data_IF_828630498952
#
_entry.id   IF_828630498952
#
_cell.length_a   1.000
_cell.length_b   1.000
_cell.length_c   1.000
_cell.angle_alpha   90.00
_cell.angle_beta   90.00
_cell.angle_gamma   90.00
#
_symmetry.space_group_name_H-M   'P 1'
#
loop_
_entity.id
_entity.type
_entity.pdbx_description
1 polymer ?
#
# COMPACT_ATOMS: atom_id res chain seq x y z
N UNK A 1 -28.73 12.02 -10.26
CA UNK A 1 -27.42 11.72 -10.63
C UNK A 1 -26.26 12.17 -10.56
N UNK A 2 -26.45 10.91 -9.14
CA UNK A 2 -25.17 11.14 -8.15
C UNK A 2 -24.06 10.07 -8.74
N UNK A 3 -24.27 9.28 -9.68
CA UNK A 3 -23.22 8.99 -10.08
C UNK A 3 -22.18 9.34 -11.10
N UNK A 4 -22.82 10.00 -11.69
CA UNK A 4 -21.42 11.06 -13.12
C UNK A 4 -21.13 12.08 -12.16
N UNK A 5 -21.85 12.95 -11.48
CA UNK A 5 -20.98 13.64 -10.26
C UNK A 5 -20.23 13.70 -9.59
N UNK A 6 -20.74 12.24 -8.72
CA UNK A 6 -19.37 11.61 -8.20
C UNK A 6 -17.82 11.59 -8.97
N UNK A 7 -18.26 10.54 -9.85
CA UNK A 7 -17.24 10.74 -10.89
C UNK A 7 -16.22 11.98 -11.68
N UNK A 8 -16.92 12.91 -11.84
CA UNK A 8 -16.41 14.18 -12.07
C UNK A 8 -15.64 14.43 -10.64
N UNK A 9 -16.73 14.80 -9.52
CA UNK A 9 -15.52 15.29 -8.65
C UNK A 9 -14.15 14.66 -7.90
N UNK A 10 -14.23 13.49 -8.42
CA UNK A 10 -13.03 12.47 -8.49
C UNK A 10 -12.11 12.56 -9.11
N UNK A 11 -12.25 12.37 -10.25
CA UNK A 11 -11.72 12.97 -11.16
C UNK A 11 -11.07 14.51 -11.24
N UNK A 12 -11.33 15.47 -10.09
CA UNK A 12 -10.55 16.77 -9.94
C UNK A 12 -11.47 17.60 -11.00
N UNK A 13 -12.93 17.35 -11.73
CA UNK A 13 -13.19 17.55 -12.90
C UNK A 13 -14.15 19.01 -12.55
N UNK A 14 -14.44 18.79 -11.08
CA UNK A 14 -15.48 20.07 -10.54
C UNK A 14 -15.09 21.71 -10.04
N UNK A 15 -13.31 21.67 -10.50
CA UNK A 15 -12.62 23.59 -10.58
C UNK A 15 -12.02 23.15 -8.71
N UNK A 16 -12.67 22.54 -7.99
CA UNK A 16 -11.97 22.88 -6.80
C UNK A 16 -11.32 21.44 -6.27
N UNK A 17 -11.19 21.55 -4.45
CA UNK A 17 -9.84 20.55 -4.16
C UNK A 17 -9.89 19.32 -4.58
N UNK A 18 -8.69 18.64 -5.38
CA UNK A 18 -8.76 17.18 -5.79
C UNK A 18 -8.45 16.45 -3.98
N UNK A 19 -9.47 15.63 -3.84
CA UNK A 19 -8.94 14.92 -2.50
C UNK A 19 -8.10 13.61 -3.83
N UNK A 20 -6.90 13.32 -2.57
CA UNK A 20 -6.14 12.06 -3.25
C UNK A 20 -6.41 10.85 -1.58
N UNK A 21 -6.23 10.30 -2.08
CA UNK A 21 -6.81 9.14 -0.99
C UNK A 21 -5.41 8.47 -0.61
N UNK A 22 -5.08 8.32 0.15
CA UNK A 22 -4.17 7.25 0.75
C UNK A 22 -4.40 6.09 1.12
N UNK A 23 -4.28 4.98 0.12
CA UNK A 23 -5.51 3.57 0.00
C UNK A 23 -4.72 3.13 1.33
N UNK A 24 -3.65 2.76 1.75
CA UNK A 24 -3.30 1.88 3.03
C UNK A 24 -3.59 2.50 4.37
N UNK A 25 -3.97 4.11 3.92
CA UNK A 25 -3.94 5.07 5.48
C UNK A 25 -5.19 4.61 5.51
N UNK A 26 -6.60 4.55 4.46
CA UNK A 26 -7.49 4.58 4.87
C UNK A 26 -8.09 3.21 5.06
N UNK A 27 -7.63 2.00 4.42
CA UNK A 27 -7.72 0.58 5.12
C UNK A 27 -7.12 0.20 6.64
N UNK A 28 -6.39 1.27 6.83
CA UNK A 28 -5.80 0.79 8.34
C UNK A 28 -7.25 1.98 8.86
N UNK A 29 -7.52 2.66 8.45
CA UNK A 29 -8.35 3.47 9.32
C UNK A 29 -10.22 3.20 9.56
N UNK A 30 -9.79 2.78 8.12
CA UNK A 30 -11.92 2.19 8.40
C UNK A 30 -12.17 0.70 8.75
N UNK A 31 -10.36 -0.26 8.11
CA UNK A 31 -10.53 -1.85 8.38
C UNK A 31 -9.37 -2.03 9.63
N UNK A 32 -9.35 -1.57 10.66
CA UNK A 32 -8.72 -2.11 11.55
C UNK A 32 -8.63 -3.49 11.63
N UNK A 33 -8.95 -4.60 11.89
CA UNK A 33 -9.14 -5.95 11.55
C UNK A 33 -8.70 -6.25 10.66
N UNK A 34 -8.29 -5.47 9.38
CA UNK A 34 -8.79 -6.61 7.93
C UNK A 34 -9.79 -7.66 8.07
N UNK A 35 -10.81 -7.56 8.43
CA UNK A 35 -12.30 -8.13 7.97
C UNK A 35 -12.89 -7.97 6.43
N UNK A 36 -12.73 -6.96 5.99
CA UNK A 36 -13.30 -6.85 4.92
C UNK A 36 -12.51 -7.58 3.71
N UNK A 37 -10.92 -6.85 4.05
CA UNK A 37 -10.31 -7.64 3.50
C UNK A 37 -9.91 -9.16 3.52
N UNK A 38 -10.11 -9.89 4.87
CA UNK A 38 -9.99 -11.22 4.59
C UNK A 38 -11.32 -11.46 4.23
N UNK A 39 -12.59 -11.01 3.95
CA UNK A 39 -13.47 -11.50 2.98
C UNK A 39 -14.29 -11.66 2.10
N UNK A 40 -13.26 -10.57 1.18
CA UNK A 40 -13.28 -10.34 -0.47
C UNK A 40 -11.88 -10.91 -1.00
N UNK A 41 -10.93 -11.36 -0.35
CA UNK A 41 -9.35 -11.54 -0.45
C UNK A 41 -9.08 -12.69 0.58
N UNK A 42 -9.93 -14.09 -0.04
CA UNK A 42 -9.59 -15.24 0.93
C UNK A 42 -8.20 -15.91 1.04
N UNK A 43 -7.38 -15.25 0.17
CA UNK A 43 -5.70 -15.59 -0.19
C UNK A 43 -5.29 -14.90 1.22
N UNK A 44 -5.52 -13.76 1.47
CA UNK A 44 -5.13 -13.10 2.56
C UNK A 44 -5.64 -12.99 3.82
N UNK A 45 -6.83 -14.51 4.26
CA UNK A 45 -6.99 -15.02 4.85
C UNK A 45 -6.49 -15.07 6.27
N UNK A 46 -5.34 -15.38 6.80
CA UNK A 46 -4.42 -16.08 7.00
C UNK A 46 -3.55 -15.20 7.47
N UNK A 47 -3.44 -13.87 7.15
CA UNK A 47 -2.20 -12.83 7.03
C UNK A 47 -2.83 -12.06 8.05
N UNK A 48 -1.88 -11.89 9.18
CA UNK A 48 -2.54 -10.82 10.56
C UNK A 48 -1.99 -9.65 9.93
N UNK A 49 -3.15 -8.51 10.42
CA UNK A 49 -3.00 -7.12 10.91
C UNK A 49 -1.72 -7.05 11.44
N UNK A 50 -0.87 -6.02 11.13
CA UNK A 50 -0.69 -4.90 10.01
C UNK A 50 -0.59 -5.63 8.92
N UNK A 51 0.11 -6.36 8.46
CA UNK A 51 1.16 -6.99 7.38
C UNK A 51 0.00 -6.81 6.20
N UNK A 52 -1.14 -7.05 6.43
CA UNK A 52 -2.26 -7.76 5.07
C UNK A 52 -2.49 -6.45 4.45
N UNK A 53 -2.15 -4.96 4.74
CA UNK A 53 -2.36 -4.02 4.17
C UNK A 53 -1.57 -3.34 3.20
N UNK A 54 -0.17 -4.36 3.66
CA UNK A 54 0.54 -3.91 2.39
C UNK A 54 1.76 -5.49 2.20
N UNK A 55 0.98 -6.05 1.83
CA UNK A 55 1.37 -7.58 1.52
C UNK A 55 2.80 -7.85 0.69
N UNK A 56 3.17 -6.94 0.24
CA UNK A 56 4.26 -6.91 -0.79
C UNK A 56 5.53 -6.98 0.33
N UNK A 57 5.25 -6.01 1.60
CA UNK A 57 6.09 -6.09 2.43
C UNK A 57 6.60 -6.78 3.64
N UNK A 58 5.75 -8.33 3.06
CA UNK A 58 6.22 -9.47 3.76
C UNK A 58 7.50 -10.09 3.02
N UNK A 59 8.11 -10.98 4.48
CA UNK A 59 9.71 -11.42 3.55
C UNK A 59 8.64 -12.43 3.06
N UNK A 60 9.39 -13.58 2.27
CA UNK A 60 9.43 -14.93 1.62
C UNK A 60 8.85 -15.71 2.90
N UNK A 61 10.04 -15.99 3.97
CA UNK A 61 9.53 -16.60 4.77
C UNK A 61 7.76 -16.75 5.29
N UNK A 62 7.49 -15.25 5.61
CA UNK A 62 5.90 -14.78 6.26
C UNK A 62 4.89 -15.40 4.98
N UNK A 63 5.42 -15.14 3.59
CA UNK A 63 4.61 -14.85 2.93
C UNK A 63 4.36 -16.72 2.43
N UNK A 64 5.42 -17.74 2.81
CA UNK A 64 5.13 -18.97 2.63
C UNK A 64 4.26 -19.34 4.32
N UNK A 65 4.68 -18.61 5.14
CA UNK A 65 4.04 -19.58 6.62
C UNK A 65 2.63 -18.75 6.63
N UNK A 66 2.32 -18.08 5.90
CA UNK A 66 0.49 -17.26 5.57
C UNK A 66 -0.30 -18.38 4.14
N UNK A 67 0.60 -18.92 3.90
CA UNK A 67 0.38 -19.05 2.45
C UNK A 67 -0.39 -18.28 1.27
N UNK A 68 0.54 -17.02 1.51
CA UNK A 68 0.11 -16.03 0.41
C UNK A 68 1.37 -15.50 -0.04
N UNK A 69 1.75 -15.78 -1.29
CA UNK A 69 2.89 -15.67 -2.47
C UNK A 69 2.38 -14.52 -2.82
N UNK A 70 2.98 -13.37 -2.56
CA UNK A 70 3.25 -12.40 -3.57
C UNK A 70 3.90 -12.99 -5.24
N UNK A 71 3.02 -12.26 -6.40
CA UNK A 71 3.52 -12.42 -7.50
C UNK A 71 2.61 -13.74 -7.92
N UNK A 72 2.75 -15.14 -7.03
CA UNK A 72 1.98 -16.19 -7.42
C UNK A 72 0.14 -16.03 -7.29
N UNK A 73 -0.28 -15.63 -5.43
CA UNK A 73 -1.60 -16.30 -5.13
C UNK A 73 -2.26 -15.05 -4.69
N UNK A 74 -1.34 -13.69 -4.95
CA UNK A 74 -1.68 -12.26 -4.24
C UNK A 74 -0.99 -11.67 -5.67
N UNK A 75 -1.04 -10.47 -6.28
CA UNK A 75 -0.79 -9.51 -7.45
C UNK A 75 0.70 -8.77 -6.73
N UNK A 76 1.38 -8.52 -7.39
CA UNK A 76 2.75 -8.03 -7.23
C UNK A 76 1.80 -6.14 -7.71
N UNK A 77 2.41 -5.07 -6.48
CA UNK A 77 2.35 -4.19 -6.83
C UNK A 77 2.02 -3.36 -8.39
N UNK A 78 1.23 -2.82 -8.96
CA UNK A 78 1.41 -2.13 -9.82
C UNK A 78 2.28 -0.88 -9.92
N UNK A 79 3.34 -0.57 -10.16
CA UNK A 79 4.75 0.97 -10.00
C UNK A 79 3.06 1.86 -10.90
N UNK A 80 3.66 3.16 -10.17
CA UNK A 80 3.24 4.29 -10.35
C UNK A 80 3.72 4.55 -11.79
N UNK A 81 3.16 5.00 -13.24
CA UNK A 81 3.93 5.04 -14.70
C UNK A 81 5.24 6.08 -14.43
N UNK A 82 6.49 5.69 -14.23
CA UNK A 82 7.84 6.37 -14.58
C UNK A 82 8.40 5.82 -13.15
N UNK A 83 7.46 5.23 -12.19
CA UNK A 83 8.31 4.83 -10.87
C UNK A 83 8.96 3.26 -11.29
N UNK A 84 10.08 3.12 -11.94
CA UNK A 84 11.19 2.20 -12.01
C UNK A 84 11.46 1.29 -10.56
N UNK A 85 11.06 0.08 -10.77
CA UNK A 85 10.95 -0.73 -9.62
C UNK A 85 12.60 -1.06 -9.54
N UNK A 86 13.68 -0.15 -9.27
CA UNK A 86 14.45 -0.60 -8.82
C UNK A 86 15.56 -1.85 -8.11
N UNK A 87 15.83 -2.69 -7.95
CA UNK A 87 15.66 -3.60 -7.57
C UNK A 87 16.42 -3.59 -6.08
N UNK A 88 16.61 -4.52 -5.01
CA UNK A 88 16.94 -4.59 -3.83
C UNK A 88 18.48 -4.22 -3.58
N UNK A 89 19.06 -3.43 -3.00
CA UNK A 89 20.32 -3.40 -2.83
C UNK A 89 20.98 -2.86 -1.38
N UNK A 90 21.17 -3.62 -0.73
CA UNK A 90 22.05 -3.69 0.72
C UNK A 90 22.81 -3.08 0.44
N UNK A 91 23.62 -1.70 1.71
CA UNK A 91 24.28 -1.13 1.92
C UNK A 91 23.38 0.64 2.85
N UNK A 92 24.18 0.67 4.09
CA UNK A 92 25.37 0.56 4.59
C UNK A 92 26.31 1.65 4.93
N UNK A 93 25.81 2.54 5.76
CA UNK A 93 26.51 3.54 7.01
C UNK A 93 26.47 4.99 5.81
N UNK A 94 27.29 6.18 7.09
CA UNK A 94 27.31 7.06 7.29
C UNK A 94 26.37 8.54 7.26
N UNK A 95 26.16 9.19 8.10
CA UNK A 95 26.77 9.91 9.38
C UNK A 95 27.09 11.07 9.28
N UNK A 96 26.61 12.12 9.33
CA UNK A 96 26.53 13.45 8.43
C UNK A 96 26.41 14.53 10.10
N UNK A 97 26.82 15.01 11.33
CA UNK A 97 26.53 15.75 11.80
C UNK A 97 26.18 17.28 11.24
N UNK A 98 25.53 18.33 12.13
CA UNK A 98 24.31 19.40 11.62
C UNK A 98 25.82 20.22 12.24
N UNK A 99 26.24 21.35 11.75
CA UNK A 99 27.34 22.01 12.30
C UNK A 99 26.33 23.31 12.36
N UNK A 100 26.72 23.56 13.87
CA UNK A 100 26.53 24.95 14.55
C UNK A 100 26.62 25.79 14.19
N UNK A 101 26.27 26.99 13.28
CA UNK A 101 26.60 28.17 13.11
C UNK A 101 26.44 29.38 14.94
N UNK A 102 28.02 29.64 15.03
CA UNK A 102 28.11 30.98 15.59
C UNK A 102 27.73 32.15 15.53
#
# INVERSE_FOLDING_TARGET
CSNWGNWVAAAGLTGGRVNRFNIVKQTRDYDARGEYLKHWLPELAQVPPPLIYEPWKMSRSQQEQYGCVVGQDYPNIIPRPGAFSGGGGTGGGKGGGRPHGN
#
